data_IF_284892719311
#
_entry.id   IF_284892719311
#
_cell.length_a   1.000
_cell.length_b   1.000
_cell.length_c   1.000
_cell.angle_alpha   90.00
_cell.angle_beta   90.00
_cell.angle_gamma   90.00
#
_symmetry.space_group_name_H-M   'P 1'
#
loop_
_entity.id
_entity.type
_entity.pdbx_description
1 polymer ?
#
# COMPACT_ATOMS: atom_id res chain seq x y z
N UNK A 1 -5.32 -67.17 -6.08
CA UNK A 1 -4.53 -66.80 -4.91
C UNK A 1 -3.36 -66.65 -5.31
N UNK A 2 -2.56 -65.44 -4.37
CA UNK A 2 -3.07 -64.34 -3.70
C UNK A 2 -3.03 -63.03 -3.80
N UNK A 3 -3.38 -61.89 -3.33
CA UNK A 3 -3.68 -60.33 -3.82
C UNK A 3 -2.29 -59.81 -3.09
N UNK A 4 -2.29 -58.42 -3.03
CA UNK A 4 -2.16 -57.47 -3.58
C UNK A 4 -1.09 -56.58 -3.24
N UNK A 5 0.08 -56.11 -3.62
CA UNK A 5 1.09 -54.76 -3.58
C UNK A 5 0.98 -53.45 -4.02
N UNK A 6 -0.18 -52.33 -3.56
CA UNK A 6 0.54 -51.34 -4.01
C UNK A 6 1.82 -50.61 -3.44
N UNK A 7 2.76 -50.19 -4.13
CA UNK A 7 3.55 -49.51 -3.92
C UNK A 7 3.44 -47.96 -4.86
N UNK A 8 3.42 -46.74 -4.06
CA UNK A 8 3.72 -45.45 -4.66
C UNK A 8 5.02 -45.16 -5.01
N UNK A 9 4.27 -45.20 -6.75
CA UNK A 9 5.33 -44.21 -7.09
C UNK A 9 5.21 -42.27 -6.79
N UNK A 10 6.41 -42.40 -6.29
CA UNK A 10 6.93 -41.04 -5.82
C UNK A 10 7.81 -40.62 -6.95
N UNK A 11 6.85 -39.43 -7.82
CA UNK A 11 8.14 -38.62 -8.51
C UNK A 11 9.52 -37.93 -7.91
N UNK A 12 10.39 -38.74 -8.15
CA UNK A 12 11.62 -37.61 -7.41
C UNK A 12 11.93 -37.30 -9.16
N UNK A 13 11.68 -36.11 -9.14
CA UNK A 13 12.37 -35.40 -10.33
C UNK A 13 14.10 -35.31 -10.06
N UNK A 14 14.57 -35.92 -10.59
CA UNK A 14 16.24 -36.32 -11.04
C UNK A 14 16.35 -34.97 -11.69
N UNK A 15 17.26 -33.92 -10.27
CA UNK A 15 18.00 -32.89 -10.85
C UNK A 15 19.15 -33.23 -12.08
N UNK A 16 19.36 -32.33 -12.57
CA UNK A 16 20.23 -32.60 -13.68
C UNK A 16 20.89 -31.23 -13.57
N UNK A 17 21.90 -31.36 -13.07
CA UNK A 17 22.80 -30.11 -13.15
C UNK A 17 23.98 -30.77 -14.44
N UNK A 18 23.68 -29.28 -15.33
CA UNK A 18 24.93 -28.99 -16.30
C UNK A 18 25.18 -27.61 -15.63
N UNK A 19 26.54 -27.64 -15.27
CA UNK A 19 27.43 -26.55 -15.13
C UNK A 19 27.75 -25.69 -16.99
N UNK A 20 26.93 -24.41 -16.92
CA UNK A 20 27.41 -23.01 -17.20
C UNK A 20 27.94 -22.74 -16.48
N UNK A 21 29.79 -22.63 -16.42
CA UNK A 21 30.24 -21.58 -15.73
C UNK A 21 30.30 -20.26 -17.25
N UNK A 22 29.48 -19.96 -17.25
CA UNK A 22 29.44 -18.86 -17.43
C UNK A 22 29.63 -17.29 -16.78
N UNK A 23 30.39 -16.37 -16.61
CA UNK A 23 30.91 -15.85 -15.40
C UNK A 23 29.62 -15.04 -14.75
N UNK A 24 28.90 -16.10 -13.67
CA UNK A 24 28.31 -15.39 -11.83
C UNK A 24 29.05 -14.41 -11.62
N UNK A 25 29.21 -13.24 -12.25
CA UNK A 25 29.33 -11.45 -11.35
C UNK A 25 28.61 -12.13 -10.26
N UNK A 26 29.27 -11.49 -9.04
CA UNK A 26 28.51 -12.43 -7.55
C UNK A 26 27.40 -11.07 -7.74
N UNK A 27 25.98 -11.94 -7.90
CA UNK A 27 25.06 -11.10 -7.29
C UNK A 27 25.02 -10.28 -6.12
N UNK A 28 25.97 -8.78 -5.99
CA UNK A 28 26.26 -7.89 -4.88
C UNK A 28 24.83 -8.07 -4.52
N UNK A 29 24.50 -8.40 -3.29
CA UNK A 29 23.56 -7.91 -2.28
C UNK A 29 23.34 -6.35 -2.78
N UNK A 30 22.50 -6.26 -3.88
CA UNK A 30 22.12 -4.25 -3.69
C UNK A 30 21.87 -3.96 -1.98
N UNK A 31 22.89 -3.96 -1.42
CA UNK A 31 23.53 -2.32 0.04
C UNK A 31 22.38 -1.37 -1.18
N UNK A 32 20.93 -1.45 -0.43
CA UNK A 32 20.18 -0.13 -0.76
C UNK A 32 21.06 0.44 -1.33
N UNK A 33 20.94 1.34 -2.70
CA UNK A 33 21.95 2.59 -3.17
C UNK A 33 21.58 3.49 -2.66
N UNK A 34 22.39 4.67 -2.29
CA UNK A 34 21.93 5.26 -1.81
C UNK A 34 21.75 6.31 -2.82
N UNK A 35 21.12 6.37 -3.52
CA UNK A 35 19.29 7.26 -3.97
C UNK A 35 19.13 7.89 -2.89
N UNK A 36 19.31 9.65 -3.11
CA UNK A 36 18.60 10.62 -1.71
C UNK A 36 17.31 10.17 -2.17
N UNK A 37 16.54 10.08 -1.13
CA UNK A 37 15.00 10.26 -1.49
C UNK A 37 15.04 11.76 -1.89
N UNK A 38 15.64 12.79 -1.63
CA UNK A 38 15.74 13.97 -1.78
C UNK A 38 15.95 14.48 -3.64
N UNK A 39 16.86 13.24 -4.42
CA UNK A 39 16.83 13.93 -5.29
C UNK A 39 15.54 13.23 -6.68
N UNK A 40 14.70 11.60 -5.98
CA UNK A 40 13.86 11.57 -6.44
C UNK A 40 12.46 12.34 -6.41
N UNK A 41 12.25 12.92 -5.60
CA UNK A 41 11.50 13.87 -4.68
C UNK A 41 11.56 14.80 -5.55
N UNK A 42 12.60 15.78 -5.43
CA UNK A 42 12.80 16.79 -6.88
C UNK A 42 12.47 16.91 -7.94
N UNK A 43 12.51 15.48 -8.88
CA UNK A 43 12.22 15.50 -10.09
C UNK A 43 10.89 14.94 -9.90
N UNK A 44 9.52 14.41 -8.74
CA UNK A 44 8.49 14.81 -8.57
C UNK A 44 8.07 15.74 -8.94
N UNK A 45 8.37 17.18 -7.72
CA UNK A 45 7.99 18.11 -7.57
C UNK A 45 7.88 18.84 -8.92
N UNK A 46 8.19 18.06 -10.44
CA UNK A 46 7.91 18.59 -11.74
C UNK A 46 6.24 18.32 -12.16
N UNK A 47 6.04 17.77 -11.50
CA UNK A 47 4.71 17.26 -12.34
C UNK A 47 4.63 16.26 -13.00
N UNK A 48 3.34 15.99 -13.55
CA UNK A 48 3.21 15.24 -14.55
C UNK A 48 3.52 15.58 -15.67
N UNK A 49 4.18 14.72 -17.14
CA UNK A 49 4.74 15.04 -17.96
C UNK A 49 5.88 14.54 -18.43
N UNK A 50 6.43 14.94 -20.13
CA UNK A 50 7.45 14.40 -20.60
C UNK A 50 8.63 15.92 -20.60
N UNK A 51 9.88 16.02 -20.54
CA UNK A 51 10.67 16.47 -19.98
C UNK A 51 12.06 16.10 -20.96
N UNK A 52 12.50 16.59 -21.56
CA UNK A 52 14.03 16.97 -22.75
C UNK A 52 15.17 17.24 -21.70
N UNK A 53 16.53 16.78 -22.11
CA UNK A 53 17.82 17.11 -21.21
C UNK A 53 17.53 18.76 -21.55
N UNK A 54 16.98 19.18 -22.89
CA UNK A 54 16.99 20.94 -23.03
C UNK A 54 16.05 21.84 -21.92
N UNK A 55 14.84 20.70 -21.63
CA UNK A 55 13.82 21.31 -20.42
C UNK A 55 14.67 21.53 -19.63
N UNK A 56 15.18 20.50 -18.91
CA UNK A 56 15.76 20.45 -17.73
C UNK A 56 17.28 21.14 -17.45
N UNK A 57 17.83 21.14 -18.69
CA UNK A 57 18.89 22.42 -18.26
C UNK A 57 18.48 23.62 -18.16
N UNK A 58 17.57 23.99 -18.40
CA UNK A 58 17.55 25.47 -17.41
C UNK A 58 17.02 25.22 -16.01
N UNK A 59 16.95 23.79 -15.78
CA UNK A 59 17.07 24.13 -13.65
C UNK A 59 18.59 23.44 -13.70
N UNK A 60 19.19 23.92 -13.29
CA UNK A 60 20.61 23.60 -12.70
C UNK A 60 20.62 22.14 -11.78
N UNK A 61 19.92 22.45 -11.05
CA UNK A 61 19.89 21.47 -9.44
C UNK A 61 19.26 20.00 -9.53
N UNK A 62 18.25 20.39 -11.04
CA UNK A 62 17.36 19.14 -11.54
C UNK A 62 18.27 18.36 -12.40
N UNK A 63 18.80 18.53 -13.15
CA UNK A 63 19.35 17.75 -14.10
C UNK A 63 20.85 17.19 -13.59
N UNK A 64 21.58 17.49 -12.10
CA UNK A 64 22.44 17.04 -11.55
C UNK A 64 22.05 16.01 -10.61
N UNK A 65 20.37 16.28 -9.74
CA UNK A 65 19.97 15.40 -9.49
C UNK A 65 19.69 14.15 -10.36
N UNK A 66 19.18 14.02 -11.49
CA UNK A 66 18.54 13.32 -12.56
C UNK A 66 19.86 12.67 -12.86
N UNK A 67 21.10 13.36 -13.28
CA UNK A 67 22.45 12.38 -13.86
C UNK A 67 23.05 11.38 -12.47
N UNK A 68 22.77 11.85 -11.07
CA UNK A 68 23.70 11.65 -9.80
C UNK A 68 22.31 9.94 -9.51
N UNK A 69 21.13 10.05 -10.20
CA UNK A 69 20.18 9.07 -9.94
C UNK A 69 20.41 8.00 -11.08
N UNK A 70 20.65 8.35 -12.32
CA UNK A 70 21.05 7.61 -13.35
C UNK A 70 22.57 6.71 -13.08
N UNK A 71 23.50 7.55 -12.80
CA UNK A 71 25.00 6.76 -12.23
C UNK A 71 25.11 5.91 -11.44
N UNK A 72 24.01 6.05 -10.34
CA UNK A 72 23.97 5.44 -8.83
C UNK A 72 23.19 3.90 -9.58
N UNK A 73 21.85 4.64 -10.51
CA UNK A 73 21.39 3.37 -10.69
C UNK A 73 21.81 2.45 -12.26
N UNK A 74 21.75 3.07 -12.78
CA UNK A 74 22.98 1.88 -14.02
C UNK A 74 24.15 1.68 -13.69
N UNK A 75 24.54 1.71 -12.33
CA UNK A 75 26.39 1.12 -11.52
C UNK A 75 27.10 0.78 -12.96
N UNK A 76 28.15 2.11 -13.22
CA UNK A 76 28.71 1.69 -14.49
C UNK A 76 30.46 1.81 -13.93
N UNK A 77 30.75 1.23 -12.67
CA UNK A 77 31.65 0.92 -12.26
C UNK A 77 33.23 1.22 -12.89
N UNK A 78 33.71 2.34 -13.28
CA UNK A 78 34.93 2.52 -13.76
C UNK A 78 35.25 2.61 -15.33
N UNK A 79 34.31 3.16 -15.79
CA UNK A 79 34.18 4.42 -16.42
C UNK A 79 33.60 5.17 -16.52
N UNK A 80 34.42 7.00 -17.00
CA UNK A 80 33.80 7.68 -17.58
C UNK A 80 32.61 7.65 -17.78
N UNK A 81 31.40 7.36 -17.19
CA UNK A 81 29.97 7.66 -17.69
C UNK A 81 29.91 9.45 -17.55
N UNK A 82 30.42 9.95 -18.95
CA UNK A 82 29.53 10.90 -19.29
C UNK A 82 28.13 10.30 -19.65
N UNK A 83 27.49 10.51 -18.68
CA UNK A 83 25.42 10.55 -19.36
C UNK A 83 25.86 11.78 -20.54
N UNK A 84 25.32 11.26 -21.73
CA UNK A 84 25.82 12.24 -22.70
C UNK A 84 24.50 13.45 -22.11
N UNK A 85 24.82 14.02 -22.10
CA UNK A 85 23.86 15.60 -21.00
C UNK A 85 22.66 15.74 -22.10
N UNK A 86 22.57 15.34 -23.15
CA UNK A 86 21.43 15.42 -24.40
C UNK A 86 20.57 14.90 -24.67
N UNK A 87 20.44 13.69 -23.87
CA UNK A 87 19.06 12.75 -23.81
C UNK A 87 18.65 12.15 -22.80
N UNK A 88 18.44 12.80 -21.62
CA UNK A 88 18.03 12.34 -20.37
C UNK A 88 16.17 12.65 -20.69
N UNK A 89 15.40 11.60 -20.80
CA UNK A 89 13.79 11.40 -21.37
C UNK A 89 13.29 11.03 -19.85
N UNK A 90 12.33 12.15 -19.54
CA UNK A 90 11.53 11.63 -18.17
C UNK A 90 10.12 11.73 -18.37
N UNK A 91 9.07 10.53 -18.11
CA UNK A 91 7.88 10.84 -17.95
C UNK A 91 7.45 10.78 -16.34
N UNK A 92 6.88 12.11 -15.81
CA UNK A 92 6.04 11.76 -14.77
C UNK A 92 4.82 11.27 -15.03
N UNK A 93 4.58 10.61 -14.03
CA UNK A 93 3.23 9.76 -14.08
C UNK A 93 2.25 10.41 -12.51
N UNK A 94 1.34 10.81 -12.66
CA UNK A 94 0.65 11.47 -11.42
C UNK A 94 -0.69 10.20 -11.13
N UNK A 95 -0.89 9.98 -9.89
CA UNK A 95 -2.18 8.89 -9.60
C UNK A 95 -3.42 9.70 -9.20
N UNK A 96 -3.04 11.32 -9.34
CA UNK A 96 -4.06 12.31 -8.22
C UNK A 96 -3.40 11.85 -6.60
N UNK A 97 -3.87 11.19 -5.77
CA UNK A 97 -3.94 10.92 -4.47
C UNK A 97 -3.40 10.31 -4.06
N UNK A 98 -1.50 9.77 -4.67
CA UNK A 98 -0.96 8.82 -4.21
C UNK A 98 0.76 8.98 -4.84
N UNK A 99 1.34 8.26 -5.28
CA UNK A 99 2.58 8.00 -5.87
C UNK A 99 2.96 9.06 -6.90
N UNK A 100 3.80 9.85 -6.88
CA UNK A 100 4.54 9.65 -8.36
C UNK A 100 5.33 9.30 -8.73
N UNK A 101 5.72 8.59 -10.39
CA UNK A 101 6.17 8.28 -10.94
C UNK A 101 6.93 8.36 -12.00
N UNK A 102 8.17 7.88 -12.20
CA UNK A 102 9.08 8.72 -13.22
C UNK A 102 9.68 7.52 -14.24
N UNK A 103 9.12 7.55 -16.00
CA UNK A 103 10.27 6.13 -16.66
C UNK A 103 11.55 7.32 -17.18
N UNK A 104 12.81 6.73 -16.78
CA UNK A 104 14.13 7.57 -17.12
C UNK A 104 14.47 6.57 -18.42
N UNK A 105 14.98 7.39 -19.39
CA UNK A 105 15.96 6.63 -20.20
C UNK A 105 17.34 7.68 -20.12
N UNK A 106 18.64 7.18 -20.48
CA UNK A 106 19.79 7.70 -20.11
C UNK A 106 20.97 6.94 -21.19
N UNK A 107 21.63 7.90 -21.99
CA UNK A 107 22.25 7.05 -22.95
C UNK A 107 23.90 7.32 -22.48
N UNK A 108 24.64 5.89 -21.93
CA UNK A 108 25.61 5.95 -22.05
C UNK A 108 27.08 5.55 -22.92
N UNK A 109 27.69 6.56 -22.91
CA UNK A 109 29.22 6.38 -23.62
C UNK A 109 30.17 5.66 -22.74
N UNK A 110 30.73 4.36 -23.86
CA UNK A 110 31.68 3.83 -23.40
C UNK A 110 33.18 4.36 -23.38
N UNK A 111 33.98 4.79 -23.15
CA UNK A 111 34.65 5.89 -23.37
C UNK A 111 36.18 4.99 -24.15
N UNK A 112 35.75 3.95 -24.89
CA UNK A 112 37.05 3.05 -25.37
C UNK A 112 36.81 3.37 -27.20
N UNK A 113 38.28 3.92 -27.67
CA UNK A 113 38.15 3.67 -28.98
C UNK A 113 37.74 3.00 -30.39
N UNK A 114 36.70 2.57 -29.89
CA UNK A 114 35.75 1.98 -30.97
C UNK A 114 33.59 1.82 -31.26
N UNK A 115 33.73 3.58 -31.87
CA UNK A 115 32.54 3.96 -32.09
C UNK A 115 30.83 3.01 -32.25
N UNK A 116 31.09 1.77 -31.95
CA UNK A 116 29.91 1.06 -32.08
C UNK A 116 28.72 0.47 -30.69
N UNK A 117 29.05 0.99 -29.61
CA UNK A 117 27.72 0.62 -28.47
C UNK A 117 27.56 1.85 -27.91
N UNK A 118 27.28 2.54 -28.20
CA UNK A 118 25.99 3.43 -27.12
C UNK A 118 24.78 2.39 -26.71
N UNK A 119 24.96 2.75 -25.30
CA UNK A 119 24.27 1.64 -24.61
C UNK A 119 23.13 2.58 -23.93
N UNK A 120 21.57 2.25 -23.68
CA UNK A 120 20.85 3.28 -23.27
C UNK A 120 20.28 2.13 -21.76
N UNK A 121 20.91 3.00 -20.63
CA UNK A 121 20.24 2.50 -19.62
C UNK A 121 18.70 3.26 -19.04
N UNK A 122 18.05 1.91 -19.18
CA UNK A 122 16.40 2.57 -18.65
C UNK A 122 16.03 1.83 -17.15
N UNK A 123 15.45 2.59 -16.79
CA UNK A 123 14.94 2.55 -15.67
C UNK A 123 13.57 3.32 -14.89
N UNK A 124 12.94 2.79 -14.17
CA UNK A 124 11.83 3.62 -13.28
C UNK A 124 12.05 3.84 -12.09
N UNK A 125 11.36 4.67 -11.61
CA UNK A 125 11.47 5.09 -9.75
C UNK A 125 10.08 5.59 -9.72
N UNK A 126 9.47 5.41 -8.17
CA UNK A 126 8.55 6.28 -7.36
C UNK A 126 8.92 6.29 -5.86
N UNK A 127 7.92 7.47 -5.89
CA UNK A 127 8.05 8.01 -4.82
C UNK A 127 7.12 8.60 -4.42
N UNK A 128 6.77 8.30 -2.93
CA UNK A 128 5.89 8.50 -2.58
C UNK A 128 5.32 10.50 -1.63
N UNK A 129 4.28 10.60 -1.94
CA UNK A 129 4.08 12.22 -0.73
C UNK A 129 4.83 12.18 0.19
N UNK A 130 4.79 13.40 1.20
CA UNK A 130 5.91 13.55 2.15
C UNK A 130 5.06 12.71 3.53
N UNK A 131 5.45 11.77 4.57
CA UNK A 131 4.85 11.46 4.87
C UNK A 131 3.93 9.83 4.91
N UNK A 132 4.03 9.44 3.64
CA UNK A 132 3.34 8.41 3.00
C UNK A 132 4.27 6.85 2.88
N UNK A 133 4.26 5.99 2.78
CA UNK A 133 4.78 4.57 2.37
C UNK A 133 4.22 3.95 1.51
N UNK A 134 4.77 2.94 0.71
CA UNK A 134 4.35 2.21 0.00
C UNK A 134 4.27 0.49 0.41
N UNK A 135 2.91 0.14 -0.22
CA UNK A 135 3.00 -1.52 -0.28
C UNK A 135 2.40 -1.81 -1.02
N UNK A 136 2.95 -2.59 -2.37
CA UNK A 136 2.48 -3.06 -3.51
C UNK A 136 3.61 -4.17 -4.55
N UNK A 137 3.21 -3.70 -5.66
CA UNK A 137 4.25 -4.29 -6.77
C UNK A 137 4.27 -3.47 -8.49
N UNK A 138 5.30 -3.62 -8.68
CA UNK A 138 5.71 -2.74 -9.59
C UNK A 138 6.13 -3.79 -11.08
N UNK A 139 5.71 -3.72 -12.25
CA UNK A 139 6.19 -4.02 -13.30
C UNK A 139 6.62 -3.10 -14.59
N UNK A 140 7.88 -2.93 -14.77
CA UNK A 140 8.73 -1.94 -15.83
C UNK A 140 9.37 -2.75 -17.24
N UNK A 141 9.10 -2.26 -17.99
CA UNK A 141 8.97 -2.91 -19.36
C UNK A 141 9.70 -2.21 -20.50
N UNK A 142 10.63 -2.93 -21.07
CA UNK A 142 11.33 -2.18 -22.39
C UNK A 142 10.76 -2.69 -23.43
N UNK A 143 10.42 -2.26 -24.42
CA UNK A 143 10.47 -2.63 -25.62
C UNK A 143 11.07 -2.00 -27.10
N UNK A 144 11.56 -2.89 -27.60
CA UNK A 144 11.80 -2.42 -28.96
C UNK A 144 10.67 -1.92 -30.18
N UNK A 145 11.18 -1.09 -30.54
CA UNK A 145 10.64 -0.29 -31.80
C UNK A 145 10.87 -0.41 -33.05
N UNK A 146 11.22 -1.40 -33.63
CA UNK A 146 12.20 -1.79 -34.84
C UNK A 146 11.25 -0.74 -35.91
N UNK A 147 11.72 0.27 -36.73
CA UNK A 147 11.40 1.31 -37.49
C UNK A 147 11.26 0.61 -38.53
N UNK A 148 10.34 -0.29 -38.86
CA UNK A 148 10.19 -0.99 -40.22
C UNK A 148 8.87 -1.74 -40.17
N UNK A 149 7.75 -1.44 -40.75
CA UNK A 149 6.94 -1.74 -41.22
C UNK A 149 5.93 -2.90 -41.43
N UNK A 150 6.59 -3.61 -40.46
CA UNK A 150 6.46 -5.38 -40.33
C UNK A 150 5.48 -5.31 -39.12
N UNK A 151 4.39 -5.42 -38.55
CA UNK A 151 3.57 -5.70 -37.48
C UNK A 151 4.43 -5.42 -36.11
N UNK A 152 4.38 -4.02 -35.62
CA UNK A 152 5.09 -3.99 -34.10
C UNK A 152 4.77 -4.72 -33.30
N UNK A 153 5.10 -6.07 -33.38
CA UNK A 153 5.45 -6.80 -32.12
C UNK A 153 6.01 -5.85 -31.01
N UNK A 154 5.11 -5.36 -30.19
CA UNK A 154 5.50 -4.84 -28.74
C UNK A 154 5.87 -5.89 -27.70
N UNK A 155 6.77 -7.31 -27.97
CA UNK A 155 6.88 -7.86 -26.96
C UNK A 155 8.58 -7.07 -26.54
N UNK A 156 8.20 -7.09 -25.27
CA UNK A 156 9.58 -6.56 -23.91
C UNK A 156 10.75 -7.38 -24.10
N UNK A 157 11.19 -6.65 -24.65
CA UNK A 157 13.00 -6.84 -24.84
C UNK A 157 13.45 -7.15 -23.25
N UNK A 158 12.63 -6.95 -22.16
CA UNK A 158 12.34 -7.25 -21.03
C UNK A 158 11.81 -6.71 -20.11
N UNK A 159 11.10 -7.60 -19.25
CA UNK A 159 10.18 -6.99 -18.65
C UNK A 159 10.87 -7.08 -17.09
N UNK A 160 11.20 -6.55 -15.50
CA UNK A 160 11.48 -6.42 -14.69
C UNK A 160 10.38 -6.20 -13.92
N UNK A 161 9.66 -7.54 -12.60
CA UNK A 161 8.54 -7.27 -11.76
C UNK A 161 9.41 -6.89 -10.23
N UNK A 162 8.86 -6.11 -9.54
CA UNK A 162 8.78 -6.08 -8.06
C UNK A 162 8.24 -5.46 -7.35
N UNK A 163 8.51 -5.84 -5.94
CA UNK A 163 7.54 -5.05 -4.43
C UNK A 163 7.98 -3.93 -3.96
N UNK A 164 6.91 -3.09 -3.97
CA UNK A 164 7.19 -1.67 -3.52
C UNK A 164 6.95 -1.90 -2.13
N UNK A 165 7.86 -1.13 -1.59
CA UNK A 165 8.25 -1.17 0.09
C UNK A 165 9.24 -0.23 0.56
N UNK A 166 7.95 1.01 1.33
CA UNK A 166 8.90 2.47 1.91
C UNK A 166 8.46 3.67 1.10
N UNK A 167 9.52 4.59 1.14
CA UNK A 167 8.72 5.77 0.73
C UNK A 167 9.03 5.84 -0.74
N UNK A 168 10.22 4.95 -1.19
CA UNK A 168 10.38 5.30 -2.37
C UNK A 168 11.07 4.13 -2.94
N UNK A 169 11.18 3.19 -4.52
CA UNK A 169 11.56 2.29 -4.83
C UNK A 169 12.61 2.78 -6.08
N UNK A 170 13.04 2.24 -6.58
CA UNK A 170 13.97 2.45 -8.06
C UNK A 170 14.13 0.65 -8.68
N UNK A 171 13.11 0.82 -9.53
CA UNK A 171 13.71 -0.52 -10.80
C UNK A 171 14.86 -0.81 -10.78
N UNK A 172 14.81 -2.34 -11.04
CA UNK A 172 16.92 -2.75 -11.50
C UNK A 172 16.61 -2.02 -12.94
N UNK A 173 17.63 -1.63 -13.18
CA UNK A 173 17.66 -1.13 -14.93
C UNK A 173 17.99 -1.89 -15.56
N UNK A 174 17.66 -2.17 -16.79
CA UNK A 174 17.63 -2.07 -18.17
C UNK A 174 18.43 -1.72 -19.00
N UNK A 175 19.15 -2.20 -20.27
CA UNK A 175 20.22 -2.10 -20.71
C UNK A 175 19.97 -2.25 -22.55
N UNK A 176 19.78 -1.21 -23.28
CA UNK A 176 19.78 -1.59 -24.78
C UNK A 176 21.24 -1.03 -25.28
N UNK A 177 20.94 -1.27 -26.70
CA UNK A 177 21.23 -0.87 -27.66
C UNK A 177 21.26 0.39 -28.74
N UNK A 178 21.76 1.63 -29.19
CA UNK A 178 21.67 2.30 -29.58
C UNK A 178 20.88 2.30 -31.46
N UNK A 179 20.92 1.60 -31.50
CA UNK A 179 20.02 0.78 -32.62
C UNK A 179 18.72 0.45 -32.49
N UNK A 180 18.12 0.41 -31.84
CA UNK A 180 16.81 0.20 -31.52
C UNK A 180 16.21 0.97 -30.77
N UNK A 181 15.59 2.11 -30.84
CA UNK A 181 14.40 2.93 -30.44
C UNK A 181 14.13 1.88 -29.47
N UNK A 182 13.27 2.38 -27.88
CA UNK A 182 13.19 1.60 -26.91
C UNK A 182 12.00 2.58 -26.10
N UNK A 183 10.72 2.29 -26.18
CA UNK A 183 9.99 2.61 -25.54
C UNK A 183 9.99 1.65 -23.78
N UNK A 184 9.51 2.57 -22.98
CA UNK A 184 9.71 2.42 -21.51
C UNK A 184 7.73 2.65 -21.10
N UNK A 185 7.29 0.83 -20.08
CA UNK A 185 6.48 1.01 -19.87
C UNK A 185 6.74 0.76 -18.27
N UNK A 186 6.15 1.53 -17.36
CA UNK A 186 5.51 1.12 -15.99
C UNK A 186 4.32 1.02 -15.72
N UNK A 187 3.46 -0.02 -15.10
CA UNK A 187 2.71 -0.70 -14.36
C UNK A 187 2.71 -0.61 -12.90
N UNK A 188 2.29 -0.39 -12.29
CA UNK A 188 2.26 -0.13 -10.56
C UNK A 188 0.84 -0.34 -9.95
N UNK A 189 0.92 -1.18 -8.98
CA UNK A 189 -0.34 -0.77 -8.17
C UNK A 189 -0.23 -1.24 -6.93
N UNK A 190 -0.57 -0.85 -5.74
CA UNK A 190 -0.19 -1.21 -4.01
C UNK A 190 -1.31 -0.36 -3.14
N UNK A 191 -1.12 0.20 -2.14
CA UNK A 191 -1.88 1.35 -1.48
C UNK A 191 -0.63 1.73 -0.50
N UNK A 192 -0.80 3.04 -0.33
CA UNK A 192 -0.45 4.20 0.55
C UNK A 192 -0.22 4.17 2.05
N UNK A 193 0.18 4.53 3.10
CA UNK A 193 -0.26 4.83 4.28
C UNK A 193 0.59 5.91 4.66
N UNK A 194 -0.16 6.84 5.60
CA UNK A 194 1.01 7.44 6.14
C UNK A 194 1.77 7.29 7.59
N UNK A 195 2.72 7.54 7.41
CA UNK A 195 3.43 7.27 8.36
C UNK A 195 3.02 7.39 10.18
N UNK A 196 1.92 8.44 10.09
CA UNK A 196 1.71 8.56 11.48
C UNK A 196 0.32 8.07 11.24
N UNK A 197 0.26 6.95 12.50
CA UNK A 197 -1.58 6.65 12.91
C UNK A 197 -2.48 6.99 12.86
N UNK A 198 -3.53 6.89 11.99
CA UNK A 198 -4.57 8.25 12.15
C UNK A 198 -5.18 7.70 13.82
N UNK A 199 -6.36 8.50 13.77
CA UNK A 199 -6.94 7.74 15.38
C UNK A 199 -8.30 8.36 15.27
N UNK A 200 -9.64 6.82 16.07
CA UNK A 200 -10.60 7.22 15.50
C UNK A 200 -11.35 7.67 16.83
N UNK A 201 -12.23 8.31 17.52
CA UNK A 201 -12.82 7.74 18.55
C UNK A 201 -14.22 6.65 18.46
N UNK A 202 -14.05 5.93 18.80
CA UNK A 202 -15.13 4.89 19.11
C UNK A 202 -15.85 4.74 19.98
N UNK A 203 -17.44 5.09 20.05
CA UNK A 203 -18.06 5.05 21.37
C UNK A 203 -18.50 3.70 21.56
N UNK A 204 -18.23 3.33 23.09
CA UNK A 204 -18.97 1.91 23.46
C UNK A 204 -19.36 2.08 24.86
N UNK A 205 -20.56 1.50 24.49
CA UNK A 205 -21.75 1.10 25.38
C UNK A 205 -21.92 0.23 26.64
N UNK A 206 -21.00 0.61 27.55
CA UNK A 206 -20.86 -0.46 28.89
C UNK A 206 -22.05 -0.07 29.63
N UNK A 207 -22.80 -1.64 29.56
CA UNK A 207 -23.84 -1.92 30.73
C UNK A 207 -23.48 -2.44 31.85
N UNK A 208 -23.78 -2.09 32.94
CA UNK A 208 -23.13 -2.50 34.06
C UNK A 208 -24.58 -3.08 34.82
N UNK A 209 -24.72 -4.73 35.39
CA UNK A 209 -25.27 -4.97 35.94
C UNK A 209 -25.59 -4.33 37.29
N UNK A 210 -26.72 -3.85 37.85
CA UNK A 210 -26.84 -3.80 39.17
C UNK A 210 -26.45 -4.85 40.12
N UNK A 211 -25.46 -4.45 41.74
CA UNK A 211 -24.79 -5.30 42.20
C UNK A 211 -26.24 -5.77 43.28
N UNK A 212 -25.53 -7.05 43.68
CA UNK A 212 -26.54 -7.97 44.50
C UNK A 212 -27.56 -7.27 45.68
N UNK A 213 -26.84 -6.37 46.56
CA UNK A 213 -27.15 -5.44 47.30
C UNK A 213 -27.91 -4.67 47.07
N UNK A 214 -27.85 -4.01 46.15
CA UNK A 214 -28.73 -2.82 45.05
C UNK A 214 -29.97 -3.81 45.10
N UNK A 215 -30.06 -4.74 44.29
CA UNK A 215 -31.31 -5.91 43.75
C UNK A 215 -31.87 -6.06 45.34
N UNK A 216 -31.16 -6.90 46.31
CA UNK A 216 -31.94 -7.03 47.97
C UNK A 216 -32.64 -5.28 48.20
N UNK A 217 -32.06 -4.88 48.02
CA UNK A 217 -32.67 -3.39 48.55
C UNK A 217 -33.99 -3.19 47.88
N UNK A 218 -34.06 -2.79 46.81
CA UNK A 218 -34.94 -2.97 45.62
C UNK A 218 -35.83 -3.80 45.95
N UNK A 219 -35.70 -5.12 46.19
CA UNK A 219 -36.86 -6.47 46.27
C UNK A 219 -37.78 -6.01 47.68
N UNK A 220 -36.28 -5.54 48.81
CA UNK A 220 -37.22 -5.13 50.28
C UNK A 220 -37.93 -4.12 50.29
N UNK A 221 -38.22 -2.86 49.33
CA UNK A 221 -39.01 -2.27 49.21
C UNK A 221 -40.25 -2.09 48.70
N UNK A 222 -40.18 -3.22 47.62
CA UNK A 222 -41.14 -3.63 46.79
C UNK A 222 -42.04 -4.11 47.47
N UNK A 223 -41.34 -5.55 48.50
CA UNK A 223 -41.87 -5.91 49.26
C UNK A 223 -42.89 -5.73 50.56
N UNK A 224 -42.74 -4.64 50.66
CA UNK A 224 -43.15 -3.75 51.59
C UNK A 224 -44.26 -3.04 51.05
N UNK A 225 -43.94 -2.47 49.79
CA UNK A 225 -45.10 -1.69 48.94
C UNK A 225 -46.62 -2.62 48.86
N UNK A 226 -46.13 -3.91 48.29
CA UNK A 226 -47.26 -4.98 48.26
C UNK A 226 -47.92 -5.23 49.14
N UNK A 227 -46.94 -5.38 50.49
CA UNK A 227 -47.55 -5.86 51.79
C UNK A 227 -48.47 -4.73 52.15
N UNK A 228 -48.12 -3.51 52.30
CA UNK A 228 -48.92 -2.38 52.27
C UNK A 228 -50.17 -2.32 51.62
N UNK A 229 -49.99 -2.51 50.30
CA UNK A 229 -51.35 -2.42 49.37
C UNK A 229 -52.18 -3.65 49.82
N UNK A 230 -51.53 -5.04 49.89
CA UNK A 230 -53.09 -5.99 50.45
C UNK A 230 -53.44 -5.70 51.99
N UNK A 231 -52.93 -5.08 52.45
CA UNK A 231 -53.52 -4.68 53.88
C UNK A 231 -54.22 -3.63 53.65
N UNK A 232 -54.09 -2.11 53.12
CA UNK A 232 -55.27 -1.75 52.29
C UNK A 232 -56.37 -2.08 51.98
N UNK A 233 -55.92 -3.13 51.29
CA UNK A 233 -57.38 -3.70 50.43
C UNK A 233 -58.24 -4.41 51.14
N UNK A 234 -57.42 -5.68 52.37
CA UNK A 234 -58.45 -6.58 53.60
C UNK A 234 -58.67 -4.88 54.30
N UNK A 235 -58.64 -3.93 54.91
CA UNK A 235 -59.18 -2.98 55.07
C UNK A 235 -60.22 -2.35 54.51
N UNK A 236 -60.50 -2.31 53.34
CA UNK A 236 -61.61 -1.50 52.32
C UNK A 236 -62.54 -2.56 52.19
N UNK A 237 -63.05 -3.62 52.76
CA UNK A 237 -63.80 -4.78 52.57
C UNK A 237 -63.80 -5.79 51.16
N UNK A 238 -62.51 -5.46 50.64
CA UNK A 238 -62.36 -6.42 49.33
C UNK A 238 -63.37 -5.98 48.74
N UNK A 239 -63.87 -4.90 48.01
CA UNK A 239 -64.64 -4.54 47.01
C UNK A 239 -64.00 -4.17 45.72
N UNK A 240 -64.85 -4.10 44.77
CA UNK A 240 -64.30 -4.52 43.27
C UNK A 240 -63.48 -3.03 42.53
N UNK A 241 -64.56 -2.28 43.19
CA UNK A 241 -63.24 -0.73 43.59
C UNK A 241 -61.78 -1.16 44.17
N UNK A 242 -61.64 -1.88 45.57
CA UNK A 242 -60.79 -1.91 46.01
C UNK A 242 -59.76 -2.40 45.28
N UNK A 243 -60.64 -3.68 44.85
CA UNK A 243 -59.41 -4.83 43.97
C UNK A 243 -59.02 -4.20 42.96
N UNK A 244 -59.17 -3.05 42.18
CA UNK A 244 -58.94 -2.31 40.85
C UNK A 244 -57.50 -1.33 41.73
N UNK A 245 -57.84 -0.77 42.63
CA UNK A 245 -56.90 0.17 43.63
C UNK A 245 -56.05 -0.87 43.71
N UNK A 246 -55.49 -1.65 44.71
CA UNK A 246 -54.60 -2.79 44.65
C UNK A 246 -54.00 -2.94 43.36
N UNK A 247 -54.61 -3.78 42.18
CA UNK A 247 -53.47 -3.97 41.34
C UNK A 247 -53.04 -3.13 40.92
N UNK A 248 -53.41 -1.62 40.67
CA UNK A 248 -52.86 -0.54 39.90
C UNK A 248 -51.15 -0.01 40.98
N UNK A 249 -51.96 -0.09 41.97
CA UNK A 249 -50.80 -0.22 43.20
C UNK A 249 -49.24 -1.12 43.03
N UNK A 250 -49.98 -2.50 42.96
CA UNK A 250 -49.08 -3.58 42.51
C UNK A 250 -48.31 -3.23 41.51
N UNK A 251 -48.81 -3.37 40.16
CA UNK A 251 -48.39 -2.95 39.27
C UNK A 251 -47.50 -1.68 38.88
N UNK A 252 -47.86 -0.90 39.73
CA UNK A 252 -47.13 0.24 39.83
C UNK A 252 -45.66 0.08 40.68
N UNK A 253 -45.77 -0.61 41.67
CA UNK A 253 -44.52 -1.15 42.30
C UNK A 253 -43.79 -1.70 41.61
N UNK A 254 -44.31 -2.83 41.02
CA UNK A 254 -44.06 -3.51 39.91
C UNK A 254 -42.81 -3.24 38.81
N UNK A 255 -43.84 -2.01 37.97
CA UNK A 255 -42.45 -1.19 37.40
C UNK A 255 -41.41 -0.42 38.10
N UNK A 256 -41.83 -0.01 39.50
CA UNK A 256 -40.92 0.43 39.92
C UNK A 256 -39.59 -0.06 40.51
N UNK A 257 -39.98 -1.19 41.07
CA UNK A 257 -38.84 -2.35 41.15
C UNK A 257 -38.10 -2.68 39.61
N UNK A 258 -38.75 -3.24 38.37
CA UNK A 258 -38.10 -3.42 37.08
C UNK A 258 -36.86 -2.35 36.96
N UNK A 259 -37.40 -0.91 37.17
CA UNK A 259 -36.73 0.10 36.99
C UNK A 259 -35.40 0.37 37.90
N UNK A 260 -35.57 0.29 39.05
CA UNK A 260 -34.65 -0.14 40.21
C UNK A 260 -33.28 -1.13 39.81
N UNK A 261 -33.81 -2.24 39.22
CA UNK A 261 -32.80 -2.94 38.90
C UNK A 261 -32.40 -3.06 37.56
N UNK A 262 -32.74 -2.60 36.48
CA UNK A 262 -32.46 -2.56 35.41
C UNK A 262 -30.89 -1.52 35.78
N UNK A 263 -30.11 -2.53 34.84
CA UNK A 263 -27.99 -2.29 34.79
C UNK A 263 -28.61 -0.30 34.10
N UNK A 264 -27.39 -0.18 34.23
CA UNK A 264 -27.13 0.91 33.86
C UNK A 264 -26.36 1.28 32.81
N UNK A 265 -26.66 1.78 31.67
CA UNK A 265 -25.71 1.86 30.45
C UNK A 265 -24.90 3.09 30.78
N UNK A 266 -23.12 3.49 30.49
CA UNK A 266 -22.93 4.45 30.41
C UNK A 266 -22.16 4.78 28.76
N UNK A 267 -22.20 5.38 28.35
CA UNK A 267 -21.32 5.55 27.03
C UNK A 267 -19.70 5.67 27.60
N UNK A 268 -18.77 5.27 26.96
CA UNK A 268 -17.14 5.43 27.19
C UNK A 268 -17.03 5.47 25.63
N UNK A 269 -16.15 6.60 25.36
CA UNK A 269 -15.35 6.92 24.09
C UNK A 269 -13.98 6.30 24.91
N UNK A 270 -13.69 5.16 23.28
CA UNK A 270 -12.29 4.81 23.49
C UNK A 270 -11.26 5.78 22.08
N UNK A 271 -10.42 5.74 22.14
CA UNK A 271 -9.52 6.38 20.89
C UNK A 271 -8.67 4.96 20.94
N UNK A 272 -8.90 4.61 19.54
CA UNK A 272 -8.43 3.63 18.81
C UNK A 272 -7.25 4.05 17.41
N UNK A 273 -6.31 4.04 17.61
CA UNK A 273 -5.24 3.87 16.24
C UNK A 273 -5.45 3.03 15.03
N UNK A 274 -5.46 3.60 14.35
CA UNK A 274 -5.50 2.63 12.85
C UNK A 274 -4.57 3.52 11.82
N UNK A 275 -4.02 2.53 11.19
CA UNK A 275 -3.25 2.93 9.76
C UNK A 275 -3.96 2.91 9.08
N UNK A 276 -4.59 4.21 8.19
CA UNK A 276 -5.39 4.69 7.15
C UNK A 276 -4.48 3.58 5.73
N UNK A 277 -4.68 2.92 4.55
CA UNK A 277 -4.33 2.36 3.46
C UNK A 277 -5.29 3.50 2.83
N UNK A 278 -4.86 3.54 1.42
CA UNK A 278 -5.65 4.13 0.27
C UNK A 278 -4.75 3.31 -0.85
N UNK A 279 -5.79 2.50 -1.48
CA UNK A 279 -5.48 2.06 -2.56
C UNK A 279 -4.78 2.95 -3.72
N UNK A 280 -4.27 2.17 -4.79
CA UNK A 280 -3.49 3.31 -6.15
C UNK A 280 -3.04 2.55 -7.17
N UNK A 281 -3.55 2.90 -8.28
CA UNK A 281 -2.72 2.01 -9.28
C UNK A 281 -2.80 3.52 -9.98
N UNK A 282 -1.41 3.24 -11.28
CA UNK A 282 -0.51 3.66 -12.01
C UNK A 282 -0.73 2.70 -13.18
N UNK A 283 -0.29 3.33 -14.64
CA UNK A 283 0.17 3.10 -15.86
C UNK A 283 0.92 4.01 -16.74
N UNK A 284 1.79 4.22 -17.05
CA UNK A 284 2.30 4.76 -18.00
C UNK A 284 3.24 4.38 -19.43
N UNK A 285 3.59 4.99 -19.96
CA UNK A 285 4.30 4.94 -20.97
C UNK A 285 5.67 5.77 -21.67
N UNK A 286 7.04 5.90 -21.59
CA UNK A 286 7.78 6.86 -21.99
C UNK A 286 7.56 6.09 -23.71
N UNK A 287 7.25 7.30 -24.53
CA UNK A 287 7.46 6.74 -26.31
C UNK A 287 9.04 7.57 -26.72
N UNK A 288 9.83 7.34 -26.81
CA UNK A 288 11.08 7.65 -27.48
C UNK A 288 10.45 8.60 -28.57
N UNK A 289 9.65 8.11 -29.60
CA UNK A 289 9.49 8.69 -30.64
C UNK A 289 8.62 10.40 -30.51
N UNK A 290 7.86 10.82 -29.73
CA UNK A 290 7.44 11.52 -29.13
C UNK A 290 8.47 13.07 -28.40
N UNK A 291 9.49 12.42 -28.01
CA UNK A 291 9.87 13.11 -27.30
C UNK A 291 11.20 13.43 -28.28
N UNK A 292 11.24 13.30 -29.54
CA UNK A 292 12.24 13.70 -30.28
C UNK A 292 12.03 15.04 -31.38
#
# INVERSE_FOLDING_TARGET
MPIPHLVRVAAATATLAVAATALAMPASASTESTVSAAAARAVADLGPGTFSTADLAAEDDLIDSMEALADQTCNVSGQSVSLNSDVVLLNVLDSGAGPVAALVSADINLDDDQSVYERTCNFAFLVSEQSTTFDGSYSFAVTSDVPDGQSSSLDPLKTVTGSLNGEYVVSTPTFTTVTEFADASLTSSGSTSKLTPAQRTVRDVVTTPKSAQAKKAAKKKYDKAVKTAKKTFKKAGKTKKAKKVLARKTAAAKKAYARAIAPTSRAVDRVETYTARTPWSMSGTLDYRDAV
#
